data_IF_611210849266
#
_entry.id   IF_611210849266
#
_cell.length_a   1.000
_cell.length_b   1.000
_cell.length_c   1.000
_cell.angle_alpha   90.00
_cell.angle_beta   90.00
_cell.angle_gamma   90.00
#
_symmetry.space_group_name_H-M   'P 1'
#
loop_
_entity.id
_entity.type
_entity.pdbx_description
1 polymer ?
#
# COMPACT_ATOMS: atom_id res chain seq x y z
N UNK A 1 -32.95 -47.62 27.82
CA UNK A 1 -32.89 -46.34 28.27
C UNK A 1 -31.66 -45.67 27.16
N UNK A 2 -31.88 -45.65 25.99
CA UNK A 2 -30.77 -45.42 25.36
C UNK A 2 -30.86 -43.77 25.37
N UNK A 3 -29.34 -43.29 25.18
CA UNK A 3 -28.74 -41.70 25.43
C UNK A 3 -28.19 -41.36 23.82
N UNK A 4 -29.32 -40.50 22.95
CA UNK A 4 -28.97 -40.07 21.52
C UNK A 4 -27.04 -39.19 21.88
N UNK A 5 -26.59 -39.28 21.14
CA UNK A 5 -25.31 -37.96 21.22
C UNK A 5 -25.98 -37.41 20.19
N UNK A 6 -26.12 -36.11 20.42
CA UNK A 6 -26.59 -35.16 19.71
C UNK A 6 -24.74 -34.85 18.71
N UNK A 7 -24.64 -34.99 17.41
CA UNK A 7 -23.65 -34.34 17.09
C UNK A 7 -23.85 -33.38 16.49
N UNK A 8 -23.97 -31.99 17.17
CA UNK A 8 -23.87 -30.83 16.46
C UNK A 8 -22.53 -30.82 15.05
N UNK A 9 -23.22 -31.09 14.05
CA UNK A 9 -22.05 -30.38 12.65
C UNK A 9 -22.36 -29.03 12.87
N UNK A 10 -20.91 -28.22 13.36
CA UNK A 10 -20.46 -27.27 12.85
C UNK A 10 -20.19 -27.25 11.72
N UNK A 11 -21.48 -26.97 11.16
CA UNK A 11 -20.95 -26.58 9.26
C UNK A 11 -20.27 -25.18 9.51
N UNK A 12 -19.11 -25.20 9.19
CA UNK A 12 -18.10 -24.24 9.26
C UNK A 12 -19.12 -22.94 7.69
N UNK A 13 -19.53 -21.89 8.18
CA UNK A 13 -19.88 -21.09 7.31
C UNK A 13 -18.46 -21.26 6.32
N UNK A 14 -18.70 -21.47 4.87
CA UNK A 14 -17.85 -20.42 4.17
C UNK A 14 -18.01 -19.49 4.41
N UNK A 15 -16.76 -18.66 4.65
CA UNK A 15 -16.58 -17.22 4.67
C UNK A 15 -17.33 -16.55 2.93
N UNK A 16 -18.65 -16.03 3.16
CA UNK A 16 -19.27 -15.30 2.01
C UNK A 16 -18.39 -14.49 2.12
N UNK A 17 -17.29 -13.77 1.23
CA UNK A 17 -16.64 -13.16 0.50
C UNK A 17 -17.80 -12.01 0.51
N UNK A 18 -18.06 -11.18 1.23
CA UNK A 18 -19.28 -10.11 0.77
C UNK A 18 -18.70 -9.04 -0.04
N UNK A 19 -19.08 -9.69 -1.50
CA UNK A 19 -18.07 -8.69 -2.66
C UNK A 19 -19.16 -7.57 -2.87
N UNK A 20 -18.39 -6.23 -2.48
CA UNK A 20 -19.28 -5.27 -3.01
C UNK A 20 -18.47 -4.54 -3.61
N UNK A 21 -18.62 -3.55 -4.63
CA UNK A 21 -17.76 -2.91 -5.50
C UNK A 21 -18.29 -1.34 -5.07
N UNK A 22 -16.83 -0.45 -5.53
CA UNK A 22 -17.41 1.16 -5.25
C UNK A 22 -16.64 1.38 -6.50
N UNK A 23 -17.92 2.71 -6.62
CA UNK A 23 -17.39 4.09 -7.81
C UNK A 23 -17.24 5.08 -6.61
N UNK A 24 -16.19 5.35 -6.88
CA UNK A 24 -16.34 6.72 -5.99
C UNK A 24 -14.92 7.84 -6.52
N UNK A 25 -15.52 8.94 -6.95
CA UNK A 25 -15.46 10.11 -6.76
C UNK A 25 -14.99 10.94 -5.53
N UNK A 26 -13.62 11.72 -5.83
CA UNK A 26 -12.93 12.56 -5.19
C UNK A 26 -12.67 14.38 -6.00
N UNK A 27 -13.51 15.08 -5.56
CA UNK A 27 -13.81 15.91 -6.16
C UNK A 27 -12.98 17.62 -5.26
N UNK A 28 -12.14 18.37 -5.71
CA UNK A 28 -11.38 19.28 -5.22
C UNK A 28 -11.69 20.51 -6.17
N UNK A 29 -12.29 21.86 -5.09
CA UNK A 29 -12.07 22.80 -6.04
C UNK A 29 -11.65 23.86 -5.19
N UNK A 30 -11.05 24.72 -5.37
CA UNK A 30 -10.08 26.16 -5.05
C UNK A 30 -10.71 27.24 -5.30
N UNK A 31 -10.89 27.68 -4.04
CA UNK A 31 -11.52 29.34 -4.68
C UNK A 31 -10.47 30.47 -5.64
N UNK A 32 -9.12 30.08 -5.46
CA UNK A 32 -8.05 30.68 -6.70
C UNK A 32 -7.28 30.15 -6.58
N UNK A 33 -7.14 30.36 -8.59
CA UNK A 33 -6.20 29.51 -9.35
C UNK A 33 -4.81 29.90 -8.65
N UNK A 34 -4.09 29.08 -8.46
CA UNK A 34 -2.54 29.04 -7.64
C UNK A 34 -1.87 27.99 -8.69
N UNK A 35 -0.87 29.00 -9.18
CA UNK A 35 0.31 28.44 -9.87
C UNK A 35 0.96 26.62 -9.38
N UNK A 36 0.28 25.84 -10.11
CA UNK A 36 0.18 24.22 -9.75
C UNK A 36 -0.50 23.63 -8.70
N UNK A 37 -1.72 24.20 -8.82
CA UNK A 37 -2.80 23.78 -8.13
C UNK A 37 -4.18 23.80 -8.95
N UNK A 38 -4.52 22.84 -9.79
CA UNK A 38 -6.07 22.75 -10.46
C UNK A 38 -7.09 23.54 -9.11
N UNK A 39 -7.89 24.23 -10.48
CA UNK A 39 -8.87 24.71 -10.10
C UNK A 39 -10.11 23.95 -9.26
N UNK A 40 -10.20 23.58 -10.40
CA UNK A 40 -11.02 22.44 -10.35
C UNK A 40 -10.41 20.78 -10.69
N UNK A 41 -10.85 19.76 -10.24
CA UNK A 41 -10.51 18.34 -10.62
C UNK A 41 -11.71 17.27 -9.89
N UNK A 42 -11.73 16.20 -10.63
CA UNK A 42 -12.45 14.92 -10.05
C UNK A 42 -11.41 13.75 -10.37
N UNK A 43 -11.00 13.21 -9.41
CA UNK A 43 -10.34 11.99 -9.64
C UNK A 43 -11.66 10.49 -9.29
N UNK A 44 -11.90 9.86 -10.30
CA UNK A 44 -12.80 8.69 -9.84
C UNK A 44 -12.10 7.34 -9.49
N UNK A 45 -12.42 6.39 -8.62
CA UNK A 45 -12.00 5.32 -8.76
C UNK A 45 -12.80 4.21 -8.98
N UNK A 46 -12.75 3.06 -9.42
CA UNK A 46 -13.36 1.81 -9.01
C UNK A 46 -12.70 0.81 -8.01
N UNK A 47 -13.25 0.77 -7.07
CA UNK A 47 -12.85 -0.13 -5.63
C UNK A 47 -11.43 0.71 -5.74
N UNK A 48 -10.57 0.53 -5.28
CA UNK A 48 -9.62 1.12 -5.13
C UNK A 48 -8.33 1.42 -6.16
N UNK A 49 -8.89 1.45 -7.06
CA UNK A 49 -8.10 1.52 -8.95
C UNK A 49 -8.47 2.62 -9.61
N UNK A 50 -7.83 3.91 -9.39
CA UNK A 50 -7.65 4.72 -10.21
C UNK A 50 -8.05 5.36 -12.00
N UNK A 51 -9.39 5.17 -12.11
CA UNK A 51 -10.01 4.97 -13.29
C UNK A 51 -9.66 6.08 -14.09
N UNK A 52 -10.01 7.33 -13.44
CA UNK A 52 -10.13 8.05 -14.20
C UNK A 52 -10.19 9.74 -14.01
N UNK A 53 -9.75 10.52 -14.50
CA UNK A 53 -9.67 12.09 -14.06
C UNK A 53 -10.32 12.90 -15.00
N UNK A 54 -10.86 14.41 -14.32
CA UNK A 54 -11.04 15.21 -14.85
C UNK A 54 -10.23 16.85 -14.74
N UNK A 55 -9.59 17.65 -15.07
CA UNK A 55 -9.29 19.03 -14.72
C UNK A 55 -9.74 19.89 -15.22
N UNK A 56 -9.85 21.38 -14.49
CA UNK A 56 -10.19 22.78 -15.02
C UNK A 56 -9.02 23.25 -16.14
N UNK A 57 -8.14 22.36 -16.84
CA UNK A 57 -6.92 22.89 -17.65
C UNK A 57 -7.52 22.42 -18.62
N UNK A 58 -7.17 21.23 -18.97
CA UNK A 58 -7.69 20.08 -19.97
C UNK A 58 -9.62 20.10 -20.52
N UNK A 59 -10.29 20.07 -19.27
CA UNK A 59 -12.18 20.20 -19.18
C UNK A 59 -12.08 18.77 -19.88
N UNK A 60 -11.50 17.88 -19.65
CA UNK A 60 -12.03 16.43 -20.44
C UNK A 60 -11.78 15.48 -19.33
N UNK A 61 -12.42 14.56 -19.48
CA UNK A 61 -12.55 13.27 -18.76
C UNK A 61 -11.70 12.50 -19.17
N UNK A 62 -10.48 11.67 -18.86
CA UNK A 62 -9.44 10.95 -19.36
C UNK A 62 -9.45 10.05 -18.22
N UNK A 63 -9.12 8.55 -19.05
CA UNK A 63 -8.69 6.99 -18.53
C UNK A 63 -7.57 6.97 -18.51
N UNK A 64 -7.40 6.94 -16.70
CA UNK A 64 -6.10 6.41 -16.52
C UNK A 64 -5.19 5.30 -16.80
N UNK A 65 -6.30 3.70 -17.12
CA UNK A 65 -6.11 2.90 -18.02
C UNK A 65 -6.01 2.82 -19.18
N UNK A 66 -5.75 1.04 -19.99
CA UNK A 66 -5.90 0.72 -21.19
C UNK A 66 -7.48 0.73 -21.46
N UNK A 67 -8.30 1.68 -22.22
CA UNK A 67 -9.44 1.90 -22.17
C UNK A 67 -9.81 1.62 -23.81
N UNK A 68 -10.82 0.49 -24.00
CA UNK A 68 -11.13 0.62 -25.74
C UNK A 68 -11.90 1.15 -25.89
N UNK A 69 -11.58 1.77 -27.32
CA UNK A 69 -12.09 2.69 -27.94
C UNK A 69 -13.95 2.98 -27.57
N UNK A 70 -14.18 1.46 -27.42
CA UNK A 70 -15.83 1.80 -27.22
C UNK A 70 -16.50 2.73 -26.35
N UNK A 71 -14.89 3.37 -25.27
CA UNK A 71 -15.87 4.36 -23.85
C UNK A 71 -15.49 5.04 -24.67
N UNK A 72 -15.10 6.00 -25.88
CA UNK A 72 -14.69 7.32 -26.40
C UNK A 72 -16.22 8.24 -26.49
N UNK A 73 -17.51 7.70 -26.93
CA UNK A 73 -18.32 8.24 -26.41
C UNK A 73 -19.40 8.15 -25.21
N UNK A 74 -18.48 7.27 -24.43
CA UNK A 74 -19.19 7.01 -22.96
C UNK A 74 -18.98 8.18 -22.49
N UNK A 75 -16.96 8.83 -22.38
CA UNK A 75 -16.16 9.72 -21.88
C UNK A 75 -16.63 11.06 -22.15
N UNK A 76 -16.87 11.55 -24.14
CA UNK A 76 -17.40 12.37 -23.96
C UNK A 76 -18.62 12.34 -23.18
N UNK A 77 -19.27 11.72 -23.04
CA UNK A 77 -20.28 12.20 -21.66
C UNK A 77 -20.22 12.42 -20.53
N UNK A 78 -19.54 11.58 -20.30
CA UNK A 78 -18.92 12.05 -18.78
C UNK A 78 -17.88 13.24 -18.43
N UNK A 79 -17.41 13.91 -19.82
CA UNK A 79 -17.09 14.97 -19.90
C UNK A 79 -17.89 16.12 -20.42
N UNK A 80 -18.74 15.69 -21.06
CA UNK A 80 -20.17 16.82 -20.65
C UNK A 80 -20.65 17.50 -19.45
N UNK A 81 -20.85 15.68 -18.54
CA UNK A 81 -21.16 16.35 -17.06
C UNK A 81 -20.45 16.58 -16.29
N UNK A 82 -19.50 16.11 -16.38
CA UNK A 82 -18.28 17.22 -15.58
C UNK A 82 -17.75 18.40 -15.62
N UNK A 83 -18.05 18.99 -16.89
CA UNK A 83 -18.03 20.23 -17.13
C UNK A 83 -19.29 21.05 -16.17
N UNK A 84 -20.31 20.19 -16.35
CA UNK A 84 -21.33 21.29 -15.66
C UNK A 84 -21.36 21.04 -14.29
N UNK A 85 -21.14 19.91 -13.87
CA UNK A 85 -20.64 19.98 -12.21
C UNK A 85 -19.16 20.89 -11.77
N UNK A 86 -18.47 20.87 -12.84
CA UNK A 86 -17.71 22.25 -12.47
C UNK A 86 -18.40 23.10 -12.41
N UNK A 87 -19.46 23.78 -13.29
CA UNK A 87 -19.63 25.21 -12.86
C UNK A 87 -20.29 25.16 -11.61
N UNK A 88 -21.59 23.91 -11.43
CA UNK A 88 -22.51 23.93 -10.20
C UNK A 88 -21.65 23.69 -9.05
N UNK A 89 -20.25 23.61 -8.75
CA UNK A 89 -19.36 23.52 -7.48
C UNK A 89 -18.54 24.75 -7.46
N UNK A 90 -18.11 25.73 -8.27
CA UNK A 90 -18.11 27.18 -8.35
C UNK A 90 -19.01 27.79 -7.92
N UNK A 91 -20.08 28.00 -8.15
CA UNK A 91 -21.07 28.55 -7.12
C UNK A 91 -20.98 27.99 -5.72
N UNK A 92 -21.23 26.55 -5.71
CA UNK A 92 -21.36 26.23 -4.29
C UNK A 92 -20.03 26.70 -3.50
N UNK A 93 -19.01 27.40 -4.18
CA UNK A 93 -17.65 27.44 -3.28
C UNK A 93 -18.09 28.46 -3.09
N UNK A 94 -18.79 29.70 -4.14
CA UNK A 94 -18.54 30.96 -3.44
C UNK A 94 -19.91 31.28 -2.62
N UNK A 95 -20.96 30.45 -2.51
CA UNK A 95 -22.04 30.19 -1.69
C UNK A 95 -21.03 29.78 -0.43
N UNK A 96 -20.56 29.07 -0.02
CA UNK A 96 -20.02 28.63 1.31
C UNK A 96 -19.34 30.02 1.90
N UNK A 97 -17.80 29.91 0.79
CA UNK A 97 -17.36 31.44 1.43
C UNK A 97 -18.47 32.57 2.38
N UNK A 98 -19.17 32.77 1.29
CA UNK A 98 -20.41 34.01 1.68
C UNK A 98 -20.93 33.43 3.25
N UNK A 99 -21.89 31.90 3.06
CA UNK A 99 -22.32 32.03 4.05
C UNK A 99 -21.69 31.62 5.32
N UNK A 100 -20.15 31.46 5.40
CA UNK A 100 -19.07 31.24 6.56
C UNK A 100 -18.60 32.67 6.90
N UNK A 101 -19.00 32.94 6.15
CA UNK A 101 -18.13 34.85 6.24
C UNK A 101 -16.76 34.92 6.38
N UNK A 102 -16.25 33.39 4.98
CA UNK A 102 -14.71 34.05 4.93
C UNK A 102 -14.78 34.70 3.87
N UNK A 103 -13.02 35.22 4.08
CA UNK A 103 -12.22 36.18 3.65
C UNK A 103 -11.86 36.07 1.90
N UNK A 104 -12.57 36.69 1.23
CA UNK A 104 -12.22 36.25 0.01
C UNK A 104 -10.32 36.36 -0.69
N UNK A 105 -9.86 37.09 0.00
CA UNK A 105 -8.55 37.31 -0.37
C UNK A 105 -7.18 36.03 0.25
N UNK A 106 -8.18 34.98 1.21
CA UNK A 106 -7.64 33.72 1.36
C UNK A 106 -7.81 32.55 0.42
N UNK A 107 -7.26 31.65 0.00
CA UNK A 107 -7.28 30.46 -0.48
C UNK A 107 -7.95 29.59 -0.10
N UNK A 108 -9.39 28.67 -0.50
CA UNK A 108 -9.87 27.79 0.35
C UNK A 108 -9.92 26.54 -0.98
N UNK A 109 -9.96 25.19 -0.21
CA UNK A 109 -10.49 23.91 -0.69
C UNK A 109 -11.69 23.59 -0.51
N UNK A 110 -12.21 23.45 -0.99
CA UNK A 110 -13.36 22.41 -0.74
C UNK A 110 -13.90 20.75 -1.35
N UNK A 111 -13.57 19.87 -0.88
CA UNK A 111 -13.16 18.90 -1.11
C UNK A 111 -14.71 17.88 -1.20
N UNK A 112 -14.95 17.28 -2.01
CA UNK A 112 -16.58 16.21 -1.95
C UNK A 112 -15.74 14.91 -2.06
N UNK A 113 -16.42 13.98 -1.36
CA UNK A 113 -16.13 12.27 -1.57
C UNK A 113 -17.35 12.08 -1.75
N UNK A 114 -17.88 11.57 -2.74
CA UNK A 114 -18.84 10.74 -3.13
C UNK A 114 -19.10 9.32 -3.57
N UNK A 115 -19.50 8.44 -3.55
CA UNK A 115 -19.42 7.08 -3.79
C UNK A 115 -20.98 6.43 -4.01
N UNK A 116 -21.19 5.13 -4.98
CA UNK A 116 -22.00 4.38 -5.03
C UNK A 116 -21.10 3.35 -4.58
N UNK A 117 -21.58 1.92 -3.29
CA UNK A 117 -21.33 0.56 -3.22
C UNK A 117 -22.65 -0.12 -3.80
N UNK A 118 -22.26 -0.92 -4.56
CA UNK A 118 -23.19 -2.35 -5.20
C UNK A 118 -22.67 -3.19 -3.98
N UNK A 119 -24.12 -4.15 -3.57
CA UNK A 119 -23.28 -5.48 -3.35
C UNK A 119 -24.10 -6.18 -3.64
N UNK A 120 -23.86 -7.80 -4.21
CA UNK A 120 -24.27 -9.06 -4.18
C UNK A 120 -25.81 -8.99 -3.81
N UNK A 121 -26.65 -8.44 -3.44
CA UNK A 121 -27.50 -8.65 -3.00
C UNK A 121 -28.35 -7.62 -4.06
N UNK A 122 -27.86 -6.32 -4.81
CA UNK A 122 -28.39 -5.62 -5.52
C UNK A 122 -28.74 -4.26 -4.63
N UNK A 123 -28.60 -4.42 -3.51
CA UNK A 123 -28.69 -2.73 -2.61
C UNK A 123 -27.56 -2.54 -2.71
N UNK A 124 -27.68 -1.07 -2.86
CA UNK A 124 -26.87 0.03 -3.46
C UNK A 124 -26.84 1.22 -2.16
N UNK A 125 -25.81 1.37 -1.50
CA UNK A 125 -24.70 2.47 -0.49
C UNK A 125 -24.59 3.54 -1.36
N UNK A 126 -24.85 4.92 -0.84
CA UNK A 126 -24.78 5.93 -1.58
C UNK A 126 -23.84 6.80 -0.13
N UNK A 127 -22.50 7.18 -0.59
CA UNK A 127 -22.09 8.44 0.50
C UNK A 127 -21.59 9.12 -0.26
N UNK A 128 -21.85 10.73 0.45
CA UNK A 128 -21.22 11.80 -0.07
C UNK A 128 -21.09 12.61 1.25
N UNK A 129 -19.71 13.25 1.42
CA UNK A 129 -19.06 14.52 2.31
C UNK A 129 -18.87 15.70 1.56
N UNK A 130 -19.17 16.78 2.26
CA UNK A 130 -18.25 17.80 1.94
C UNK A 130 -17.07 18.71 2.68
N UNK A 131 -16.34 19.21 2.62
CA UNK A 131 -15.38 19.62 3.51
C UNK A 131 -14.79 20.55 2.77
N UNK A 132 -14.32 21.65 3.94
CA UNK A 132 -13.82 22.77 3.62
C UNK A 132 -12.52 22.66 4.54
N UNK A 133 -11.49 23.00 3.64
CA UNK A 133 -9.58 22.69 4.11
C UNK A 133 -9.45 21.55 5.15
N UNK A 134 -9.79 20.03 4.34
CA UNK A 134 -10.44 18.91 5.18
C UNK A 134 -10.87 18.78 6.54
N UNK A 135 -12.32 19.94 6.78
CA UNK A 135 -12.87 19.92 7.90
C UNK A 135 -14.12 19.74 7.25
N UNK A 136 -14.85 18.96 7.90
CA UNK A 136 -16.19 18.09 7.58
C UNK A 136 -17.44 19.69 7.48
N UNK A 137 -17.96 19.82 6.52
CA UNK A 137 -19.06 20.68 6.52
C UNK A 137 -20.50 20.27 6.67
N UNK A 138 -20.96 18.95 5.64
CA UNK A 138 -21.93 18.29 6.00
C UNK A 138 -21.91 16.88 5.15
N UNK A 139 -22.44 16.58 5.69
CA UNK A 139 -23.06 14.90 4.89
C UNK A 139 -24.12 14.56 4.43
N UNK A 140 -24.01 13.87 2.74
CA UNK A 140 -25.48 13.19 2.90
C UNK A 140 -25.88 12.28 3.45
N UNK A 141 -27.24 11.90 4.32
CA UNK A 141 -28.38 11.11 4.81
C UNK A 141 -28.92 10.66 3.54
N UNK A 142 -28.83 9.19 2.95
CA UNK A 142 -29.53 8.61 1.95
C UNK A 142 -31.04 8.20 2.36
N UNK A 143 -31.14 8.20 3.56
CA UNK A 143 -32.07 7.38 4.28
C UNK A 143 -33.59 8.55 4.38
N UNK A 144 -32.98 10.07 5.31
CA UNK A 144 -33.77 11.22 4.87
C UNK A 144 -33.80 11.70 3.79
N UNK A 145 -33.00 11.61 2.88
CA UNK A 145 -32.55 12.38 1.21
C UNK A 145 -32.45 13.79 1.76
N UNK A 146 -31.40 14.03 2.58
CA UNK A 146 -31.17 15.08 3.08
C UNK A 146 -29.59 15.39 3.12
N UNK A 147 -29.21 16.44 2.93
CA UNK A 147 -27.76 17.07 3.62
C UNK A 147 -27.53 17.39 4.96
N UNK A 148 -26.79 16.78 5.66
CA UNK A 148 -26.85 16.88 7.70
C UNK A 148 -25.79 17.67 8.00
N UNK A 149 -26.19 18.79 8.56
CA UNK A 149 -24.72 19.33 8.78
C UNK A 149 -23.80 18.91 9.95
N UNK A 150 -22.34 18.92 9.85
CA UNK A 150 -21.70 18.19 10.78
C UNK A 150 -21.15 19.60 11.67
N UNK A 151 -21.36 20.66 11.67
CA UNK A 151 -21.16 21.66 12.44
C UNK A 151 -22.47 23.05 12.78
N UNK A 152 -22.67 23.64 13.76
CA UNK A 152 -23.60 24.38 13.73
C UNK A 152 -23.19 25.44 12.67
N UNK A 153 -22.19 26.06 12.43
CA UNK A 153 -21.86 26.59 11.67
C UNK A 153 -22.52 26.66 9.78
N UNK A 154 -22.74 24.87 9.45
CA UNK A 154 -22.63 24.62 8.56
C UNK A 154 -24.71 24.39 8.70
N UNK A 155 -24.79 24.92 9.26
CA UNK A 155 -26.70 24.62 9.40
C UNK A 155 -27.18 25.12 8.13
N UNK A 156 -26.84 26.80 7.78
CA UNK A 156 -27.39 27.52 6.92
C UNK A 156 -27.16 27.34 5.48
N UNK A 157 -26.22 26.28 5.54
CA UNK A 157 -25.33 25.51 3.91
C UNK A 157 -26.30 24.24 3.85
N UNK A 158 -26.29 23.39 4.84
CA UNK A 158 -27.25 22.23 4.72
C UNK A 158 -28.79 22.79 4.42
N UNK A 159 -29.63 23.79 5.11
CA UNK A 159 -30.57 23.92 5.02
C UNK A 159 -30.81 24.55 3.33
N UNK A 160 -29.74 25.50 2.80
CA UNK A 160 -30.12 25.83 1.60
C UNK A 160 -29.60 24.61 0.43
N UNK A 161 -28.53 23.86 0.88
CA UNK A 161 -28.74 22.08 -0.55
C UNK A 161 -29.70 21.77 -0.24
N UNK A 162 -30.40 21.63 1.09
CA UNK A 162 -31.85 20.60 0.99
C UNK A 162 -33.58 21.55 0.50
N UNK A 163 -33.27 22.61 -0.22
CA UNK A 163 -34.16 23.64 -0.67
C UNK A 163 -33.91 23.59 -2.56
N UNK A 164 -32.64 23.27 -2.90
CA UNK A 164 -32.61 23.32 -4.12
C UNK A 164 -32.86 21.68 -4.79
N UNK A 165 -33.64 20.69 -4.23
CA UNK A 165 -33.10 19.52 -5.09
C UNK A 165 -31.95 19.00 -5.29
N UNK A 166 -30.83 19.24 -4.71
CA UNK A 166 -29.98 18.87 -4.64
C UNK A 166 -29.90 17.25 -4.11
N UNK A 167 -29.63 17.21 -2.83
CA UNK A 167 -30.12 15.75 -2.41
C UNK A 167 -30.81 14.55 -2.89
N UNK A 168 -32.01 15.18 -3.89
CA UNK A 168 -33.08 13.94 -4.51
C UNK A 168 -32.17 13.71 -5.92
N UNK A 169 -31.73 14.66 -6.30
CA UNK A 169 -30.80 14.90 -7.91
C UNK A 169 -29.39 13.71 -7.77
N UNK A 170 -28.79 14.00 -6.74
CA UNK A 170 -27.78 13.12 -5.97
C UNK A 170 -27.86 11.91 -5.87
N UNK A 171 -29.08 11.12 -4.84
CA UNK A 171 -29.95 9.90 -4.74
C UNK A 171 -29.98 9.70 -6.11
N UNK A 172 -31.01 9.93 -7.15
CA UNK A 172 -31.28 9.47 -8.54
C UNK A 172 -30.29 9.14 -9.10
N UNK A 173 -28.75 10.23 -9.44
CA UNK A 173 -27.85 9.70 -9.62
C UNK A 173 -26.68 8.49 -9.45
N UNK A 174 -26.78 8.88 -7.92
CA UNK A 174 -26.02 7.63 -7.12
C UNK A 174 -26.45 6.33 -7.55
N UNK A 175 -27.51 6.32 -6.69
CA UNK A 175 -27.97 4.85 -7.12
C UNK A 175 -28.46 4.36 -8.93
N UNK A 176 -28.95 5.04 -9.50
CA UNK A 176 -29.08 4.57 -10.97
C UNK A 176 -28.11 4.46 -11.85
N UNK A 177 -27.26 5.58 -12.25
CA UNK A 177 -26.03 6.39 -13.26
C UNK A 177 -25.05 6.08 -12.64
N UNK A 178 -24.42 5.93 -11.48
CA UNK A 178 -23.12 5.45 -10.90
C UNK A 178 -23.21 3.62 -10.83
N UNK A 179 -24.29 3.45 -10.60
CA UNK A 179 -24.63 1.87 -10.45
C UNK A 179 -24.46 1.45 -11.85
N UNK A 180 -24.59 1.95 -13.05
CA UNK A 180 -24.40 1.79 -14.38
C UNK A 180 -23.18 1.38 -14.46
N UNK A 181 -22.50 3.25 -14.35
CA UNK A 181 -20.76 3.39 -14.82
C UNK A 181 -20.29 2.01 -14.28
N UNK A 182 -20.78 2.00 -12.35
CA UNK A 182 -19.64 0.90 -12.28
C UNK A 182 -19.55 -0.44 -13.02
N UNK A 183 -21.10 -0.78 -13.16
CA UNK A 183 -21.18 -2.29 -14.12
C UNK A 183 -20.70 -2.05 -14.86
N UNK A 184 -20.51 -0.78 -15.62
CA UNK A 184 -19.69 -1.18 -17.09
C UNK A 184 -18.13 -1.03 -16.67
N UNK A 185 -17.62 -0.56 -15.89
CA UNK A 185 -15.88 -0.35 -15.59
C UNK A 185 -15.38 -1.97 -14.91
N UNK A 186 -16.16 -2.26 -14.12
CA UNK A 186 -15.90 -3.28 -13.37
C UNK A 186 -14.99 -4.46 -14.57
N UNK A 187 -15.68 -5.34 -15.59
CA UNK A 187 -15.40 -6.16 -16.52
C UNK A 187 -13.84 -5.51 -16.68
N UNK A 188 -13.51 -4.24 -17.08
CA UNK A 188 -12.40 -3.75 -17.50
C UNK A 188 -11.18 -3.66 -16.79
N UNK A 189 -11.41 -2.92 -15.43
CA UNK A 189 -10.82 -3.23 -14.67
C UNK A 189 -10.39 -3.96 -13.83
N UNK A 190 -11.05 -5.20 -13.57
CA UNK A 190 -10.47 -6.84 -14.04
C UNK A 190 -9.64 -7.01 -14.80
N UNK A 191 -9.59 -6.90 -16.13
CA UNK A 191 -8.79 -7.14 -17.25
C UNK A 191 -7.33 -6.70 -16.78
N UNK A 192 -7.66 -5.22 -16.36
CA UNK A 192 -6.38 -4.28 -16.31
C UNK A 192 -5.41 -4.73 -15.26
N UNK A 193 -5.95 -5.02 -14.24
CA UNK A 193 -5.19 -5.62 -12.96
C UNK A 193 -5.30 -7.27 -12.60
N UNK A 194 -4.56 -7.80 -13.68
CA UNK A 194 -4.52 -9.20 -13.59
C UNK A 194 -3.58 -9.84 -11.91
N UNK A 195 -4.51 -10.29 -11.21
CA UNK A 195 -4.03 -11.01 -9.93
C UNK A 195 -2.65 -11.00 -9.89
N UNK A 196 -2.03 -9.64 -9.35
CA UNK A 196 -0.25 -9.77 -8.86
C UNK A 196 0.00 -10.34 -7.60
N UNK A 197 0.53 -11.55 -7.78
CA UNK A 197 1.23 -12.69 -6.97
C UNK A 197 1.97 -11.48 -6.49
N UNK A 198 2.11 -11.82 -4.56
CA UNK A 198 2.98 -10.88 -3.71
C UNK A 198 4.35 -11.68 -3.57
N UNK A 199 5.58 -10.53 -3.51
CA UNK A 199 6.77 -10.98 -3.22
C UNK A 199 6.98 -10.50 -1.98
N UNK A 200 7.61 -11.41 -1.38
CA UNK A 200 8.29 -11.29 -0.03
C UNK A 200 9.63 -11.04 -0.16
N UNK A 201 10.27 -10.27 1.03
CA UNK A 201 11.69 -9.74 1.76
C UNK A 201 11.50 -10.03 2.78
N UNK A 202 12.70 -11.01 3.72
CA UNK A 202 12.80 -10.88 4.49
C UNK A 202 14.12 -10.42 4.84
N UNK A 203 14.22 -10.01 6.55
CA UNK A 203 15.90 -9.41 7.25
C UNK A 203 15.22 -9.15 8.35
N UNK A 204 16.17 -8.93 9.22
CA UNK A 204 16.46 -8.75 10.83
C UNK A 204 17.37 -7.45 10.69
N UNK A 205 16.98 -7.20 12.20
CA UNK A 205 17.59 -5.99 12.42
C UNK A 205 17.98 -5.95 14.18
N UNK A 206 18.64 -5.76 14.66
CA UNK A 206 19.00 -5.64 16.12
C UNK A 206 18.53 -4.33 16.90
N UNK A 207 17.93 -4.47 17.97
CA UNK A 207 17.96 -3.60 18.45
C UNK A 207 17.81 -3.50 20.25
N UNK A 208 18.14 -2.59 21.03
CA UNK A 208 18.03 -2.53 22.53
C UNK A 208 17.24 -3.86 23.17
N UNK A 209 16.24 -3.95 22.41
CA UNK A 209 15.18 -4.71 23.25
C UNK A 209 15.00 -6.23 22.50
N UNK A 210 16.18 -6.55 21.35
CA UNK A 210 16.42 -8.00 20.82
C UNK A 210 16.46 -8.05 19.67
N UNK A 211 15.74 -9.27 18.96
CA UNK A 211 16.48 -9.40 17.42
C UNK A 211 14.81 -9.55 16.86
N UNK A 212 14.66 -8.05 16.19
CA UNK A 212 13.58 -7.90 15.17
C UNK A 212 13.48 -8.53 13.92
N UNK A 213 12.35 -9.34 13.90
CA UNK A 213 12.15 -9.97 12.23
C UNK A 213 11.04 -9.17 11.51
N UNK A 214 11.43 -8.83 9.89
CA UNK A 214 10.85 -7.54 9.27
C UNK A 214 10.30 -8.98 7.99
N UNK A 215 8.83 -8.96 7.69
CA UNK A 215 8.73 -9.57 6.57
C UNK A 215 8.01 -8.32 5.89
N UNK A 216 8.41 -8.11 4.19
CA UNK A 216 8.38 -6.84 3.62
C UNK A 216 7.40 -7.93 2.51
N UNK A 217 6.07 -7.95 2.19
CA UNK A 217 5.08 -8.28 1.33
C UNK A 217 5.27 -7.19 -0.27
N UNK A 218 5.28 -6.97 -0.62
CA UNK A 218 5.07 -6.24 -2.15
C UNK A 218 4.76 -6.68 -3.78
N UNK A 219 3.82 -5.93 -4.18
CA UNK A 219 3.88 -6.15 -5.47
C UNK A 219 2.72 -7.22 -6.14
N UNK A 220 1.80 -6.70 -5.05
CA UNK A 220 0.59 -7.30 -4.71
C UNK A 220 -0.87 -6.68 -5.17
N UNK A 221 -1.75 -7.16 -5.78
CA UNK A 221 -3.04 -6.72 -6.24
C UNK A 221 -3.76 -8.10 -6.19
N UNK A 222 -4.84 -7.68 -5.34
CA UNK A 222 -5.79 -6.71 -4.98
C UNK A 222 -5.41 -6.18 -3.29
N UNK A 223 -5.86 -5.28 -2.84
CA UNK A 223 -5.45 -4.36 -1.85
C UNK A 223 -5.15 -5.66 -0.77
N UNK A 224 -6.13 -6.71 0.01
CA UNK A 224 -6.48 -7.30 0.76
C UNK A 224 -5.55 -8.39 0.85
N UNK A 225 -4.79 -8.60 1.80
CA UNK A 225 -3.51 -9.60 2.33
C UNK A 225 -3.65 -9.79 3.97
N UNK A 226 -2.88 -10.96 4.07
CA UNK A 226 -3.33 -11.55 5.27
C UNK A 226 -1.58 -11.51 5.46
N UNK A 227 -0.59 -11.24 6.44
CA UNK A 227 0.60 -11.49 6.53
C UNK A 227 0.57 -12.02 8.00
N UNK A 228 1.32 -12.93 8.52
CA UNK A 228 1.64 -13.22 9.78
C UNK A 228 2.84 -13.81 10.04
N UNK A 229 3.45 -13.50 11.14
CA UNK A 229 4.59 -14.72 11.66
C UNK A 229 4.95 -15.84 12.29
N UNK A 230 4.95 -16.88 12.18
CA UNK A 230 4.68 -18.36 12.81
C UNK A 230 5.75 -18.38 13.07
N UNK A 231 6.28 -19.15 14.38
CA UNK A 231 7.01 -19.71 15.15
C UNK A 231 6.72 -21.43 15.27
N UNK A 232 7.97 -21.88 14.93
CA UNK A 232 7.93 -23.32 15.09
C UNK A 232 6.84 -24.43 14.30
N UNK A 233 6.22 -23.96 13.19
CA UNK A 233 5.09 -24.11 12.20
C UNK A 233 4.06 -23.68 12.78
N UNK A 234 3.71 -23.67 14.22
CA UNK A 234 2.47 -23.62 14.60
C UNK A 234 1.79 -22.49 15.94
N UNK A 235 3.05 -21.83 15.97
CA UNK A 235 3.01 -20.75 17.22
C UNK A 235 2.85 -19.07 16.67
N UNK A 236 1.51 -18.49 16.36
CA UNK A 236 1.95 -17.02 15.61
C UNK A 236 2.11 -16.23 16.58
N UNK A 237 2.88 -15.03 15.99
CA UNK A 237 3.36 -13.87 16.91
C UNK A 237 2.90 -12.74 16.14
N UNK A 238 2.17 -11.75 17.01
CA UNK A 238 1.62 -10.53 16.64
C UNK A 238 2.83 -9.22 16.96
N UNK A 239 2.34 -8.47 15.89
CA UNK A 239 2.93 -7.41 16.07
C UNK A 239 2.49 -6.52 16.45
N UNK A 240 3.78 -5.99 17.49
CA UNK A 240 3.49 -4.67 18.02
C UNK A 240 2.86 -3.53 17.68
N UNK A 241 3.35 -3.70 16.35
CA UNK A 241 2.68 -2.21 15.81
C UNK A 241 1.53 -2.81 14.71
N UNK A 242 0.61 -1.76 14.54
CA UNK A 242 -0.28 -2.07 13.25
C UNK A 242 0.27 -1.70 12.03
N UNK A 243 0.64 -2.85 11.27
CA UNK A 243 0.79 -2.62 9.79
C UNK A 243 0.24 -2.18 9.20
N UNK A 244 0.76 -1.11 8.31
CA UNK A 244 -0.05 -0.14 7.44
C UNK A 244 -0.15 -0.54 5.68
N UNK A 245 -0.88 -1.10 5.18
CA UNK A 245 -0.98 -1.35 3.43
C UNK A 245 -0.56 0.16 2.75
N UNK A 246 0.02 0.42 1.77
CA UNK A 246 0.62 1.06 1.59
C UNK A 246 0.50 0.96 0.10
N UNK A 247 0.16 1.96 -0.95
CA UNK A 247 -0.08 1.88 -2.38
C UNK A 247 1.15 2.02 -3.25
N UNK A 248 1.66 1.74 -4.47
CA UNK A 248 2.98 1.71 -5.00
C UNK A 248 2.17 3.01 -6.26
N UNK A 249 3.51 3.16 -6.89
CA UNK A 249 2.63 4.18 -8.23
C UNK A 249 2.81 3.25 -9.42
N UNK A 250 2.93 1.83 -9.19
CA UNK A 250 2.33 1.02 -10.29
C UNK A 250 0.51 0.22 -10.34
N UNK A 251 0.26 0.83 -9.25
CA UNK A 251 -1.34 0.07 -8.87
C UNK A 251 -0.87 -1.01 -7.86
N UNK A 252 0.01 -1.42 -7.51
CA UNK A 252 0.28 -2.91 -6.73
C UNK A 252 0.27 -1.92 -5.10
N UNK A 253 0.10 -2.94 -3.70
CA UNK A 253 0.71 -2.26 -2.59
C UNK A 253 1.93 -3.06 -2.16
N UNK A 254 2.39 -3.10 -1.01
CA UNK A 254 2.77 -3.48 -0.45
C UNK A 254 3.13 -3.56 1.44
N UNK A 255 3.10 -4.13 2.18
CA UNK A 255 3.05 -4.18 3.43
C UNK A 255 4.10 -4.58 4.13
N UNK A 256 4.88 -4.05 5.39
CA UNK A 256 5.63 -4.77 6.32
C UNK A 256 4.97 -4.70 7.89
N UNK A 257 5.53 -6.26 8.09
CA UNK A 257 4.71 -7.31 9.54
C UNK A 257 6.35 -7.23 10.25
N UNK A 258 6.79 -6.39 11.35
CA UNK A 258 7.79 -6.59 12.20
C UNK A 258 7.32 -7.01 13.43
N UNK A 259 8.14 -8.20 13.85
CA UNK A 259 7.89 -8.59 15.06
C UNK A 259 8.98 -8.96 15.63
N UNK A 260 8.85 -8.48 17.26
CA UNK A 260 10.42 -9.03 17.94
C UNK A 260 10.62 -10.34 18.88
N UNK A 261 11.39 -10.46 18.58
CA UNK A 261 12.01 -12.36 19.12
C UNK A 261 13.17 -12.42 19.82
N UNK A 262 12.79 -12.98 20.97
CA UNK A 262 14.20 -13.47 21.89
C UNK A 262 14.77 -14.80 21.24
N UNK A 263 15.94 -14.92 20.36
CA UNK A 263 16.64 -15.98 19.56
C UNK A 263 16.39 -17.26 20.66
N UNK A 264 15.61 -18.40 20.26
CA UNK A 264 16.12 -19.66 21.16
C UNK A 264 16.88 -20.55 20.16
N UNK A 265 17.39 -21.50 21.15
CA UNK A 265 18.60 -22.32 20.09
C UNK A 265 17.06 -22.87 19.06
N UNK A 266 17.68 -23.44 17.77
CA UNK A 266 16.32 -24.31 17.29
C UNK A 266 15.23 -23.78 16.67
N UNK A 267 15.22 -22.73 17.55
CA UNK A 267 13.62 -22.20 16.83
C UNK A 267 13.87 -21.87 15.29
N UNK A 268 12.41 -21.98 14.67
CA UNK A 268 12.11 -21.72 13.33
C UNK A 268 11.40 -20.58 13.34
N UNK A 269 11.42 -19.81 12.40
CA UNK A 269 10.44 -18.21 12.07
C UNK A 269 10.17 -18.24 9.86
N UNK A 270 8.60 -18.38 10.18
CA UNK A 270 8.82 -18.12 8.81
C UNK A 270 7.15 -17.13 8.46
N UNK A 271 7.39 -16.28 7.68
CA UNK A 271 6.10 -15.37 7.40
C UNK A 271 5.40 -15.71 6.37
N UNK A 272 3.78 -16.14 6.59
CA UNK A 272 2.63 -16.49 6.06
C UNK A 272 1.86 -15.66 5.56
N UNK A 273 1.43 -15.67 4.32
CA UNK A 273 1.09 -14.58 3.40
C UNK A 273 -0.49 -15.59 2.49
N UNK A 274 -1.26 -14.84 3.12
CA UNK A 274 -2.63 -14.93 2.54
C UNK A 274 -3.32 -14.05 1.46
N UNK A 275 -3.34 -14.33 0.05
CA UNK A 275 -4.06 -13.48 -0.25
C UNK A 275 -4.79 -13.86 -1.64
N UNK A 276 -5.61 -13.50 -1.93
CA UNK A 276 -6.37 -14.05 -3.27
C UNK A 276 -5.66 -14.40 -4.29
N UNK A 277 -5.07 -13.56 -5.17
CA UNK A 277 -4.23 -14.61 -6.25
C UNK A 277 -3.00 -15.60 -5.86
N UNK A 278 -3.45 -16.54 -4.71
CA UNK A 278 -2.43 -17.74 -4.44
C UNK A 278 -3.29 -18.60 -4.10
N UNK A 279 -3.16 -19.79 -5.23
CA UNK A 279 -4.10 -20.70 -4.72
C UNK A 279 -4.10 -21.54 -3.09
N UNK A 280 -2.84 -20.88 -2.44
CA UNK A 280 -2.89 -21.52 -1.49
C UNK A 280 -1.59 -20.16 -0.58
N UNK A 281 -2.01 -20.47 1.04
CA UNK A 281 -0.77 -19.49 1.62
C UNK A 281 0.49 -19.68 1.35
N UNK A 282 1.21 -18.67 0.90
CA UNK A 282 2.58 -18.61 0.15
C UNK A 282 3.49 -18.78 2.12
N UNK A 283 4.30 -19.55 2.29
CA UNK A 283 5.34 -19.85 3.74
C UNK A 283 6.48 -19.67 3.06
N UNK A 284 7.60 -18.27 3.35
CA UNK A 284 8.54 -18.15 3.40
C UNK A 284 9.76 -18.23 5.11
N UNK A 285 10.19 -19.32 4.85
CA UNK A 285 10.90 -19.73 6.03
C UNK A 285 12.13 -18.40 6.09
N UNK A 286 12.27 -18.05 7.40
CA UNK A 286 13.31 -16.39 7.96
C UNK A 286 14.76 -17.56 7.84
N UNK A 287 15.32 -17.74 6.88
CA UNK A 287 17.18 -17.85 7.44
C UNK A 287 17.58 -17.37 7.66
N UNK A 288 18.57 -17.80 8.74
CA UNK A 288 19.33 -16.83 9.93
C UNK A 288 20.49 -16.75 8.76
N UNK A 289 21.11 -15.79 7.94
CA UNK A 289 22.00 -15.62 7.11
C UNK A 289 23.19 -15.73 8.44
N UNK A 290 23.54 -16.75 9.05
CA UNK A 290 24.97 -16.75 9.45
C UNK A 290 25.97 -16.00 8.50
N UNK A 291 25.97 -14.90 8.40
CA UNK A 291 27.14 -14.25 7.57
C UNK A 291 28.44 -14.79 8.88
N UNK A 292 28.71 -15.85 8.40
CA UNK A 292 30.19 -16.52 9.09
C UNK A 292 31.64 -15.60 9.17
N UNK A 293 31.72 -13.98 9.24
CA UNK A 293 31.79 -13.01 8.97
C UNK A 293 33.17 -13.51 10.11
N UNK A 294 33.10 -13.99 11.40
CA UNK A 294 34.12 -14.44 11.89
C UNK A 294 35.08 -15.70 12.05
N UNK A 295 33.96 -16.84 11.00
CA UNK A 295 34.81 -17.84 10.27
C UNK A 295 36.01 -17.29 9.01
N UNK A 296 35.54 -16.49 8.37
CA UNK A 296 36.34 -15.56 7.56
C UNK A 296 37.33 -14.91 7.79
N UNK A 297 37.06 -13.96 9.17
CA UNK A 297 38.04 -13.50 9.71
C UNK A 297 39.45 -14.53 10.80
N UNK A 298 38.59 -15.63 10.81
CA UNK A 298 40.22 -16.51 11.68
C UNK A 298 40.30 -17.07 10.58
N UNK A 299 39.91 -17.81 8.92
CA UNK A 299 40.45 -18.51 8.32
C UNK A 299 41.80 -17.54 7.55
N UNK A 300 41.46 -15.94 7.49
CA UNK A 300 42.28 -15.00 6.84
C UNK A 300 43.55 -14.87 7.90
N UNK A 301 43.12 -14.46 9.37
CA UNK A 301 44.25 -14.25 10.50
C UNK A 301 45.02 -16.05 10.82
N UNK A 302 44.26 -17.30 10.83
CA UNK A 302 45.26 -17.98 10.02
C UNK A 302 46.44 -18.10 9.29
N UNK A 303 46.11 -17.66 8.26
CA UNK A 303 46.44 -17.30 6.68
C UNK A 303 47.93 -16.53 6.90
N UNK A 304 47.47 -15.25 7.96
CA UNK A 304 48.42 -14.84 7.50
C UNK A 304 49.59 -14.90 8.63
N UNK A 305 49.38 -16.50 10.36
CA UNK A 305 50.30 -16.40 10.65
C UNK A 305 50.93 -17.64 9.78
N UNK A 306 50.46 -18.72 8.95
CA UNK A 306 51.22 -19.33 8.13
C UNK A 306 52.33 -18.85 7.14
N UNK A 307 52.09 -17.49 6.83
CA UNK A 307 53.15 -16.71 6.02
C UNK A 307 54.36 -16.28 6.74
N UNK A 308 53.73 -15.84 8.07
CA UNK A 308 55.09 -15.26 8.64
C UNK A 308 55.66 -16.66 8.76
N UNK A 309 55.30 -17.39 9.63
CA UNK A 309 56.01 -18.52 9.96
C UNK A 309 57.12 -18.86 8.82
N UNK A 310 56.22 -19.41 7.40
CA UNK A 310 56.87 -19.66 6.04
C UNK A 310 57.92 -19.01 5.60
N UNK A 311 57.81 -17.56 6.12
CA UNK A 311 58.76 -16.48 6.00
C UNK A 311 60.42 -16.59 6.74
N UNK A 312 59.53 -16.52 7.70
CA UNK A 312 60.61 -16.43 9.23
C UNK A 312 61.63 -17.61 8.59
N UNK A 313 60.99 -18.99 8.52
CA UNK A 313 61.81 -19.98 8.27
C UNK A 313 62.95 -20.24 7.07
N UNK A 314 62.10 -19.58 6.08
CA UNK A 314 63.25 -19.32 4.59
C UNK A 314 64.29 -18.47 4.77
N UNK A 315 64.02 -17.47 6.03
CA UNK A 315 64.90 -16.47 6.05
C UNK A 315 66.20 -17.29 6.92
N UNK A 316 65.41 -18.09 8.11
CA UNK A 316 66.16 -18.68 8.76
C UNK A 316 67.01 -19.87 8.26
N UNK A 317 66.86 -20.57 7.17
CA UNK A 317 67.32 -21.40 6.29
C UNK A 317 68.27 -21.17 5.65
N UNK A 318 68.25 -19.74 4.82
CA UNK A 318 69.20 -18.69 4.43
C UNK A 318 70.06 -17.93 5.28
N UNK A 319 69.90 -17.72 6.36
CA UNK A 319 70.77 -17.23 6.65
C UNK A 319 72.03 -18.51 7.21
N UNK A 320 71.29 -19.91 7.67
CA UNK A 320 72.39 -20.82 8.08
C UNK A 320 73.20 -21.10 6.58
N UNK A 321 72.61 -21.44 5.30
CA UNK A 321 72.99 -21.53 4.42
C UNK A 321 74.21 -20.71 4.25
N UNK A 322 73.66 -19.28 4.53
CA UNK A 322 75.05 -18.21 3.91
C UNK A 322 75.96 -18.33 4.98
N UNK A 323 75.84 -18.76 6.01
CA UNK A 323 77.21 -19.27 7.42
C UNK A 323 77.83 -20.46 7.01
N UNK A 324 76.85 -21.41 6.26
CA UNK A 324 77.88 -22.76 5.77
C UNK A 324 78.41 -22.22 4.33
N UNK A 325 78.08 -21.23 3.62
CA UNK A 325 78.83 -21.12 2.35
C UNK A 325 80.31 -19.77 3.21
N UNK A 326 79.97 -18.85 3.63
CA UNK A 326 81.12 -18.80 4.35
C UNK A 326 82.51 -19.60 5.03
N UNK A 327 82.22 -20.11 5.59
CA UNK A 327 83.17 -21.16 6.31
C UNK A 327 83.67 -22.02 5.07
N UNK A 328 83.23 -22.57 3.71
CA UNK A 328 83.66 -22.83 2.75
C UNK A 328 84.74 -21.88 2.02
N UNK A 329 84.78 -20.79 2.16
CA UNK A 329 85.60 -20.14 1.48
C UNK A 329 86.94 -19.21 2.34
N UNK A 330 86.85 -20.14 3.43
CA UNK A 330 88.09 -19.77 4.73
C UNK A 330 89.40 -21.34 4.37
N UNK A 331 88.67 -22.08 3.71
CA UNK A 331 89.64 -22.85 4.06
C UNK A 331 90.10 -23.98 2.39
N UNK A 332 89.68 -22.66 1.53
CA UNK A 332 90.20 -22.41 -0.11
C UNK A 332 91.12 -22.05 -0.62
N UNK A 333 91.88 -20.91 0.06
CA UNK A 333 92.65 -20.00 -0.25
C UNK A 333 94.30 -20.56 0.65
N UNK A 334 94.62 -21.56 1.00
CA UNK A 334 95.94 -21.80 1.33
C UNK A 334 96.70 -23.11 0.55
N UNK A 335 96.46 -23.42 -0.66
CA UNK A 335 97.61 -24.11 -1.64
C UNK A 335 97.76 -23.47 -2.91
N UNK A 336 98.54 -22.40 -3.24
CA UNK A 336 98.89 -22.73 -4.43
C UNK A 336 99.65 -21.71 -4.34
N UNK A 337 101.21 -21.87 -4.58
CA UNK A 337 102.42 -21.26 -4.71
C UNK A 337 102.82 -20.22 -3.42
#
# INVERSE_FOLDING_TARGET
MACYISLVFLLGFPAVYSGSHTLQFYVAVSSTAYPGLLQYSIIAYVDDVRYGRYNSDTRRCESLIQSPMVFSEHLDGQTNMAQQTEITQKVLMNLIIDLLNKTHDINYVIQTKAACVLHEDGTVDVYEEVALDGKELVVFDKERVEFVPATQKAVLLAQWLNKQAFAMEDKIFMENECTQHLTLYLPYIKSYLDEKVPRVKLSSSESESGTELHCRVYGFYPRDVEVKWIKNGRDEIHSEEAAQILPNPDGTYQIRVSVGVTPEEGATYSCHIDHSSLENPLIVPFETEIKNSHITYILIAVGVIVLFLAFGLGFFIQRKMKGLKGSRQSVSSEEQD
#
